data_IF_172165560398
#
_entry.id   IF_172165560398
#
_cell.length_a   1.000
_cell.length_b   1.000
_cell.length_c   1.000
_cell.angle_alpha   90.00
_cell.angle_beta   90.00
_cell.angle_gamma   90.00
#
_symmetry.space_group_name_H-M   'P 1'
#
loop_
_entity.id
_entity.type
_entity.pdbx_description
1 polymer ?
#
# COMPACT_ATOMS: atom_id res chain seq x y z
N UNK A 1 -29.22 51.34 19.76
CA UNK A 1 -28.97 51.01 17.77
C UNK A 1 -27.72 50.19 18.29
N UNK A 2 -28.03 49.02 18.60
CA UNK A 2 -26.84 47.87 18.65
C UNK A 2 -26.88 47.11 17.65
N UNK A 3 -25.89 47.37 16.54
CA UNK A 3 -25.03 46.86 15.58
C UNK A 3 -24.41 45.27 15.90
N UNK A 4 -25.76 43.95 15.27
CA UNK A 4 -25.46 42.90 15.14
C UNK A 4 -24.17 42.70 14.60
N UNK A 5 -22.83 42.18 14.96
CA UNK A 5 -21.63 42.13 14.02
C UNK A 5 -22.20 40.44 13.18
N UNK A 6 -22.26 39.60 12.25
CA UNK A 6 -22.30 38.69 11.97
C UNK A 6 -20.68 37.72 12.36
N UNK A 7 -21.02 36.87 12.66
CA UNK A 7 -20.17 35.95 13.01
C UNK A 7 -19.74 35.15 11.85
N UNK A 8 -18.82 35.64 11.34
CA UNK A 8 -18.02 34.93 10.05
C UNK A 8 -17.39 33.51 10.83
N UNK A 9 -17.80 32.46 10.57
CA UNK A 9 -16.99 31.49 11.04
C UNK A 9 -16.26 31.27 9.66
N UNK A 10 -14.73 31.29 10.00
CA UNK A 10 -13.90 30.81 9.04
C UNK A 10 -13.92 29.06 8.92
N UNK A 11 -13.91 28.71 8.02
CA UNK A 11 -13.52 27.24 7.87
C UNK A 11 -11.99 27.21 8.43
N UNK A 12 -12.42 25.58 9.22
CA UNK A 12 -11.41 25.38 10.55
C UNK A 12 -10.48 25.06 9.39
N UNK A 13 -8.84 25.88 9.07
CA UNK A 13 -8.06 25.59 7.76
C UNK A 13 -7.08 24.22 8.17
N UNK A 14 -7.35 23.95 10.21
CA UNK A 14 -6.26 22.98 10.54
C UNK A 14 -7.14 21.49 9.96
N UNK A 15 -8.67 21.45 9.79
CA UNK A 15 -8.91 20.31 9.12
C UNK A 15 -8.38 20.06 8.01
N UNK A 16 -8.20 21.27 6.81
CA UNK A 16 -7.90 20.59 5.53
C UNK A 16 -6.27 20.66 5.41
N UNK A 17 -5.58 20.41 6.19
CA UNK A 17 -4.28 20.12 6.05
C UNK A 17 -3.97 18.56 6.82
N UNK A 18 -5.01 18.31 7.79
CA UNK A 18 -4.49 17.03 7.92
C UNK A 18 -5.72 16.32 7.34
N UNK A 19 -6.24 16.40 6.61
CA UNK A 19 -7.63 15.60 5.73
C UNK A 19 -6.64 15.04 4.48
N UNK A 20 -5.74 16.30 4.11
CA UNK A 20 -4.56 16.15 3.02
C UNK A 20 -3.35 15.19 3.31
N UNK A 21 -2.88 15.56 4.57
CA UNK A 21 -1.52 13.80 4.95
C UNK A 21 -2.72 12.87 4.99
N UNK A 22 -3.65 12.95 5.42
CA UNK A 22 -4.52 11.44 5.73
C UNK A 22 -4.44 10.68 4.16
N UNK A 23 -5.14 11.91 3.20
CA UNK A 23 -5.28 11.36 1.66
C UNK A 23 -4.00 10.93 0.84
N UNK A 24 -2.84 11.75 1.10
CA UNK A 24 -1.43 11.53 1.07
C UNK A 24 -0.51 10.28 1.19
N UNK A 25 -0.97 10.18 2.62
CA UNK A 25 -0.88 8.94 3.49
C UNK A 25 -1.53 7.63 2.68
N UNK A 26 -2.81 7.64 2.40
CA UNK A 26 -3.43 6.35 1.73
C UNK A 26 -3.12 6.19 0.06
N UNK A 27 -2.84 7.17 -0.66
CA UNK A 27 -2.16 7.41 -1.65
C UNK A 27 -1.16 6.65 -1.68
N UNK A 28 -0.19 6.99 -0.89
CA UNK A 28 1.12 6.14 -1.00
C UNK A 28 0.83 4.45 -0.66
N UNK A 29 -0.04 4.46 0.48
CA UNK A 29 -0.42 2.98 0.63
C UNK A 29 -1.09 1.63 -0.73
N UNK A 30 -1.52 3.30 -1.25
CA UNK A 30 -2.45 2.35 -2.49
C UNK A 30 -1.38 2.27 -3.48
N UNK A 31 -0.64 3.02 -4.03
CA UNK A 31 1.01 2.88 -4.60
C UNK A 31 1.59 1.55 -4.09
N UNK A 32 1.66 1.22 -2.99
CA UNK A 32 2.51 0.35 -2.74
C UNK A 32 1.92 -1.32 -2.97
N UNK A 33 0.17 -1.20 -2.40
CA UNK A 33 -0.27 -2.24 -2.93
C UNK A 33 -0.46 -2.47 -4.51
N UNK A 34 -0.92 -1.47 -5.53
CA UNK A 34 -0.72 -1.87 -6.65
C UNK A 34 0.77 -2.16 -7.04
N UNK A 35 2.08 -1.70 -6.29
CA UNK A 35 2.75 -2.00 -6.89
C UNK A 35 3.18 -3.49 -6.92
N UNK A 36 3.28 -4.00 -5.65
CA UNK A 36 3.53 -5.39 -4.74
C UNK A 36 2.25 -6.36 -6.15
N UNK A 37 0.40 -5.90 -6.46
CA UNK A 37 -0.37 -6.89 -7.00
C UNK A 37 0.79 -7.45 -8.72
N UNK A 38 1.49 -6.40 -9.05
CA UNK A 38 1.93 -6.14 -10.49
C UNK A 38 3.58 -7.11 -10.30
N UNK A 39 3.93 -6.73 -9.11
CA UNK A 39 4.93 -7.64 -8.82
C UNK A 39 4.54 -9.04 -8.70
N UNK A 40 3.49 -9.48 -7.95
CA UNK A 40 3.21 -10.55 -7.92
C UNK A 40 2.94 -11.18 -9.12
N UNK A 41 1.97 -10.65 -9.80
CA UNK A 41 1.41 -11.13 -11.10
C UNK A 41 2.46 -11.52 -11.96
N UNK A 42 3.73 -10.67 -11.65
CA UNK A 42 4.97 -11.46 -12.93
C UNK A 42 5.72 -12.30 -12.15
N UNK A 43 6.19 -12.46 -10.72
CA UNK A 43 6.27 -13.58 -10.34
C UNK A 43 6.32 -14.36 -10.26
N UNK A 44 4.55 -14.37 -10.51
CA UNK A 44 3.63 -15.91 -11.10
C UNK A 44 4.13 -16.56 -12.39
N UNK A 45 4.41 -15.44 -13.35
CA UNK A 45 4.61 -15.90 -14.74
C UNK A 45 6.29 -16.02 -15.00
N UNK A 46 6.89 -15.56 -14.03
CA UNK A 46 8.23 -16.40 -14.30
C UNK A 46 8.90 -17.22 -13.51
N UNK A 47 7.91 -17.57 -12.34
CA UNK A 47 8.76 -19.32 -11.96
C UNK A 47 7.93 -20.44 -12.37
N UNK A 48 9.14 -21.20 -12.40
CA UNK A 48 8.24 -22.35 -12.79
C UNK A 48 7.64 -23.28 -11.71
N UNK A 49 8.09 -23.23 -10.85
CA UNK A 49 7.46 -23.96 -9.82
C UNK A 49 6.07 -23.45 -9.53
N UNK A 50 4.70 -25.12 -9.76
CA UNK A 50 3.77 -24.89 -9.77
C UNK A 50 2.92 -24.50 -8.24
N UNK A 51 3.81 -25.24 -7.20
CA UNK A 51 3.74 -24.44 -5.99
C UNK A 51 3.52 -22.64 -5.65
N UNK A 52 4.63 -21.76 -6.06
CA UNK A 52 5.16 -20.90 -5.98
C UNK A 52 3.96 -19.89 -7.16
N UNK A 53 3.59 -20.63 -7.79
CA UNK A 53 2.65 -20.24 -9.07
C UNK A 53 1.42 -19.80 -8.68
N UNK A 54 1.54 -20.94 -7.98
CA UNK A 54 -0.28 -20.56 -6.82
C UNK A 54 -0.76 -19.59 -5.85
N UNK A 55 0.59 -19.62 -5.17
CA UNK A 55 0.88 -18.71 -3.76
C UNK A 55 0.99 -17.19 -4.37
N UNK A 56 1.49 -17.24 -5.04
CA UNK A 56 1.89 -15.35 -6.08
C UNK A 56 0.89 -15.31 -6.69
N UNK A 57 0.00 -16.16 -7.12
CA UNK A 57 -1.43 -15.43 -8.07
C UNK A 57 -2.48 -15.01 -6.44
N UNK A 58 -2.11 -16.23 -5.79
CA UNK A 58 -3.29 -15.85 -4.33
C UNK A 58 -3.08 -14.98 -3.90
N UNK A 59 -1.84 -14.30 -3.80
CA UNK A 59 -1.36 -13.05 -2.98
C UNK A 59 -1.22 -11.55 -3.60
N UNK A 60 -1.65 -11.71 -5.09
CA UNK A 60 -2.11 -10.86 -6.56
C UNK A 60 -3.43 -10.57 -5.96
N UNK A 61 -4.10 -11.70 -6.15
CA UNK A 61 -5.62 -11.40 -5.59
C UNK A 61 -5.67 -10.58 -4.34
N UNK A 62 -5.36 -10.96 -3.49
CA UNK A 62 -5.02 -10.16 -2.09
C UNK A 62 -4.96 -9.27 -2.31
N UNK A 63 -3.90 -8.65 -2.66
CA UNK A 63 -3.59 -7.25 -3.20
C UNK A 63 -4.78 -6.43 -3.97
N UNK A 64 -5.34 -6.91 -4.71
CA UNK A 64 -6.46 -6.46 -5.68
C UNK A 64 -7.84 -5.99 -4.70
N UNK A 65 -7.87 -6.68 -3.53
CA UNK A 65 -8.45 -6.50 -2.63
C UNK A 65 -7.90 -5.23 -1.99
N UNK A 66 -6.97 -4.69 -1.61
CA UNK A 66 -6.80 -3.96 -0.61
C UNK A 66 -6.38 -2.83 -1.95
N UNK A 67 -5.85 -2.80 -2.42
CA UNK A 67 -6.16 -1.56 -3.51
C UNK A 67 -7.58 -0.91 -3.42
N UNK A 68 -8.30 -2.07 -3.64
CA UNK A 68 -10.11 -1.44 -3.41
C UNK A 68 -10.54 -0.67 -2.32
N UNK A 69 -9.93 -1.54 -1.34
CA UNK A 69 -10.19 -0.93 0.09
C UNK A 69 -9.82 0.23 0.37
N UNK A 70 -8.25 0.69 0.42
CA UNK A 70 -7.55 2.04 -0.08
C UNK A 70 -7.93 3.17 -1.00
N UNK A 71 -8.78 2.72 -1.99
CA UNK A 71 -9.15 3.54 -3.24
C UNK A 71 -10.51 3.52 -2.31
N UNK A 72 -11.09 3.12 -1.53
CA UNK A 72 -12.31 3.76 -0.77
C UNK A 72 -12.36 4.62 0.30
N UNK A 73 -11.24 3.83 1.00
CA UNK A 73 -10.90 5.00 2.05
C UNK A 73 -10.21 6.29 1.74
N UNK A 74 -9.49 6.33 0.63
CA UNK A 74 -9.02 7.24 0.14
C UNK A 74 -10.54 8.74 -0.36
N UNK A 75 -11.57 7.82 -0.91
CA UNK A 75 -12.51 8.74 -1.07
C UNK A 75 -13.28 8.98 -0.24
N UNK A 76 -13.40 8.20 0.97
CA UNK A 76 -13.92 8.50 2.33
C UNK A 76 -13.44 9.53 2.58
N UNK A 77 -12.28 9.71 2.92
CA UNK A 77 -11.10 10.88 3.45
C UNK A 77 -11.44 12.47 2.28
N UNK A 78 -12.44 12.11 1.24
CA UNK A 78 -12.30 13.25 0.87
C UNK A 78 -11.68 13.50 -0.39
N UNK A 79 -10.39 12.74 -0.73
CA UNK A 79 -9.20 12.58 -1.48
C UNK A 79 -9.51 12.05 -2.82
N UNK A 80 -9.08 12.01 -4.19
CA UNK A 80 -9.37 11.34 -5.08
C UNK A 80 -8.36 9.92 -5.28
N UNK A 81 -7.94 8.68 -5.21
CA UNK A 81 -7.53 7.80 -5.24
C UNK A 81 -6.53 7.90 -6.60
N UNK A 82 -4.99 7.93 -6.09
CA UNK A 82 -4.11 8.03 -7.21
C UNK A 82 -2.94 7.14 -6.71
N UNK A 83 -3.07 6.12 -7.60
CA UNK A 83 -1.86 5.39 -7.61
C UNK A 83 -0.67 5.65 -8.24
N UNK A 84 -0.62 6.77 -8.48
CA UNK A 84 0.91 7.41 -9.14
C UNK A 84 1.57 7.77 -8.96
N UNK A 85 1.15 8.37 -7.72
CA UNK A 85 1.99 8.82 -6.47
C UNK A 85 3.49 8.66 -5.89
N UNK A 86 4.33 9.40 -5.35
CA UNK A 86 6.00 9.51 -5.16
C UNK A 86 6.48 8.37 -4.87
N UNK A 87 5.98 7.23 -4.71
CA UNK A 87 6.22 5.67 -4.31
C UNK A 87 6.61 4.90 -5.47
N UNK A 88 5.46 5.28 -6.68
CA UNK A 88 5.89 4.84 -7.78
C UNK A 88 7.28 5.12 -8.50
N UNK A 89 7.81 6.58 -7.87
CA UNK A 89 9.40 6.76 -8.56
C UNK A 89 10.54 5.85 -7.77
N UNK A 90 10.14 5.11 -6.45
CA UNK A 90 11.31 4.37 -5.95
C UNK A 90 10.95 2.94 -6.18
N UNK A 91 9.45 2.70 -6.41
CA UNK A 91 9.24 1.24 -7.08
C UNK A 91 9.59 0.90 -8.15
N UNK A 92 9.26 1.77 -9.29
CA UNK A 92 9.65 1.28 -10.26
C UNK A 92 11.16 1.13 -10.86
N UNK A 93 12.32 1.70 -10.00
CA UNK A 93 13.11 1.54 -9.53
C UNK A 93 13.66 0.27 -9.36
N UNK A 94 13.18 -0.01 -8.05
CA UNK A 94 13.17 -1.53 -7.65
C UNK A 94 12.82 -2.77 -8.42
N UNK A 95 11.72 -2.71 -8.77
CA UNK A 95 11.20 -3.63 -10.04
C UNK A 95 12.12 -3.87 -11.11
N UNK A 96 12.99 -2.85 -11.43
CA UNK A 96 13.66 -2.99 -12.55
C UNK A 96 15.37 -3.34 -12.60
N UNK A 97 15.24 -3.16 -11.29
CA UNK A 97 16.78 -4.06 -11.03
C UNK A 97 16.83 -5.75 -10.85
N UNK A 98 15.29 -5.78 -10.01
CA UNK A 98 14.71 -6.91 -10.01
C UNK A 98 15.06 -7.99 -11.41
N UNK A 99 14.37 -7.11 -12.56
CA UNK A 99 14.46 -7.55 -13.95
C UNK A 99 15.75 -7.73 -14.52
N UNK A 100 17.13 -7.21 -13.87
CA UNK A 100 17.98 -7.21 -14.61
C UNK A 100 18.99 -8.42 -13.34
N UNK A 101 18.66 -8.62 -12.70
CA UNK A 101 19.22 -9.45 -11.73
C UNK A 101 18.55 -11.46 -11.85
N UNK A 102 17.87 -11.18 -12.61
CA UNK A 102 17.47 -12.75 -13.13
C UNK A 102 18.52 -13.92 -13.28
N UNK A 103 19.35 -14.34 -12.29
CA UNK A 103 19.57 -15.70 -12.36
C UNK A 103 18.82 -16.48 -11.95
N UNK A 104 19.30 -17.98 -11.41
CA UNK A 104 18.72 -18.63 -10.91
C UNK A 104 17.55 -18.91 -10.04
N UNK A 105 16.28 -18.55 -11.00
CA UNK A 105 14.83 -17.79 -11.62
C UNK A 105 14.10 -17.98 -9.93
N UNK A 106 14.23 -19.10 -8.93
CA UNK A 106 13.28 -19.00 -7.84
C UNK A 106 13.71 -18.56 -6.88
N UNK A 107 14.79 -18.81 -6.25
CA UNK A 107 15.32 -18.09 -5.25
C UNK A 107 15.56 -16.85 -5.13
N UNK A 108 15.64 -16.08 -6.41
CA UNK A 108 15.74 -14.29 -6.28
C UNK A 108 14.61 -14.06 -6.58
N UNK A 109 13.32 -14.66 -6.83
CA UNK A 109 11.86 -13.76 -6.99
C UNK A 109 11.48 -13.58 -5.48
N UNK A 110 11.86 -14.97 -4.61
CA UNK A 110 11.13 -14.83 -2.89
C UNK A 110 12.04 -13.90 -3.10
N UNK A 111 13.34 -13.76 -2.59
CA UNK A 111 14.08 -12.81 -1.87
C UNK A 111 13.97 -11.08 -2.28
N UNK A 112 13.21 -11.13 -3.64
CA UNK A 112 12.80 -9.67 -3.94
C UNK A 112 11.48 -9.36 -3.44
N UNK A 113 10.62 -10.84 -3.35
CA UNK A 113 9.09 -10.41 -2.66
C UNK A 113 9.45 -10.06 -1.30
N UNK A 114 10.38 -10.82 -0.28
CA UNK A 114 10.15 -10.38 0.58
C UNK A 114 10.61 -9.08 1.16
N UNK A 115 12.12 -8.45 0.24
CA UNK A 115 12.26 -7.14 0.23
C UNK A 115 11.29 -5.75 0.10
N UNK A 116 10.41 -6.46 -1.03
CA UNK A 116 8.70 -5.35 -1.34
C UNK A 116 8.22 -5.62 0.13
N UNK A 117 7.79 -6.64 0.79
CA UNK A 117 6.92 -6.86 2.09
C UNK A 117 7.53 -6.40 3.31
N UNK A 118 9.26 -6.42 3.06
CA UNK A 118 9.70 -5.61 4.89
C UNK A 118 9.24 -4.14 3.97
N UNK A 119 9.27 -3.54 3.22
CA UNK A 119 9.26 -1.78 2.87
C UNK A 119 7.78 -1.76 2.80
N UNK A 120 6.51 -2.65 2.39
CA UNK A 120 4.89 -2.46 2.72
C UNK A 120 5.17 -2.19 4.02
N UNK A 121 5.39 -3.22 4.90
CA UNK A 121 5.45 -3.03 6.37
C UNK A 121 5.60 -1.88 7.26
N UNK A 122 6.83 -1.37 6.33
CA UNK A 122 7.49 -0.24 7.14
C UNK A 122 6.49 0.68 6.63
N UNK A 123 5.65 0.77 6.11
CA UNK A 123 4.77 1.93 5.07
C UNK A 123 3.31 1.97 5.76
N UNK A 124 2.99 0.62 6.06
CA UNK A 124 1.44 0.46 7.11
C UNK A 124 1.91 1.11 8.36
N UNK A 125 3.46 0.54 9.35
CA UNK A 125 2.88 0.93 10.29
C UNK A 125 3.50 2.55 10.23
N UNK A 126 4.02 3.24 10.01
CA UNK A 126 4.16 4.67 9.50
C UNK A 126 2.86 5.05 9.39
N UNK A 127 2.28 4.67 8.41
CA UNK A 127 1.17 5.05 7.95
C UNK A 127 -0.23 5.05 9.45
N UNK A 128 -0.27 4.12 10.27
CA UNK A 128 -1.19 3.64 11.37
C UNK A 128 -0.54 4.85 12.51
N UNK A 129 0.78 5.25 12.50
CA UNK A 129 0.90 6.21 13.42
C UNK A 129 0.28 7.91 13.04
N UNK A 130 -0.87 8.25 11.75
CA UNK A 130 -1.08 9.25 11.87
C UNK A 130 -2.43 9.40 12.65
N UNK A 131 -2.52 10.26 13.07
CA UNK A 131 -3.77 10.60 14.72
C UNK A 131 -4.80 10.69 13.89
N UNK A 132 -4.74 11.60 12.64
CA UNK A 132 -6.03 12.07 12.02
C UNK A 132 -6.99 11.13 10.98
N UNK A 133 -6.19 9.60 10.85
CA UNK A 133 -6.51 8.64 10.40
C UNK A 133 -8.42 8.28 11.05
N UNK A 134 -8.88 7.66 10.63
CA UNK A 134 -10.51 7.60 10.91
C UNK A 134 -10.12 5.92 11.82
N UNK A 135 -11.48 5.28 12.35
CA UNK A 135 -11.46 4.02 13.34
C UNK A 135 -11.07 3.08 12.14
N UNK A 136 -12.30 3.24 11.07
CA UNK A 136 -12.50 2.31 10.10
C UNK A 136 -11.66 1.94 9.18
N UNK A 137 -10.36 3.40 8.85
CA UNK A 137 -9.42 3.11 8.50
C UNK A 137 -8.06 2.57 8.67
N UNK A 138 -8.11 2.90 10.57
CA UNK A 138 -6.82 2.31 11.15
C UNK A 138 -7.21 0.55 11.03
N UNK A 139 -8.46 0.28 11.44
CA UNK A 139 -8.76 -1.24 11.34
C UNK A 139 -8.58 -1.82 9.86
N UNK A 140 -9.02 -1.15 9.03
CA UNK A 140 -9.00 -1.78 7.53
C UNK A 140 -7.10 -1.87 7.56
N UNK A 141 -6.15 -0.81 7.55
CA UNK A 141 -4.86 -0.68 7.59
C UNK A 141 -4.34 -1.80 8.65
N UNK A 142 -4.84 -2.13 9.73
CA UNK A 142 -3.94 -2.64 11.09
C UNK A 142 -3.98 -4.78 9.99
N UNK A 143 -5.11 -4.53 9.76
CA UNK A 143 -5.87 -6.02 8.99
C UNK A 143 -4.72 -6.36 7.78
N UNK A 144 -4.47 -5.29 6.85
CA UNK A 144 -4.01 -5.47 5.65
C UNK A 144 -2.35 -5.87 6.29
N UNK A 145 -1.75 -4.75 7.32
CA UNK A 145 -0.79 -5.05 8.11
C UNK A 145 -0.67 -6.60 8.52
N UNK A 146 -1.43 -7.13 9.01
CA UNK A 146 -1.48 -8.56 9.54
C UNK A 146 -1.23 -9.47 8.21
N UNK A 147 -2.05 -9.33 7.06
CA UNK A 147 -2.13 -10.13 5.95
C UNK A 147 -0.99 -9.78 5.09
N UNK A 148 -0.21 -8.51 5.24
CA UNK A 148 1.79 -9.13 4.69
C UNK A 148 2.44 -9.49 5.93
N UNK A 149 2.34 -9.24 6.62
CA UNK A 149 3.18 -10.45 7.64
C UNK A 149 2.75 -12.13 7.61
N UNK A 150 1.61 -12.14 7.09
CA UNK A 150 1.49 -13.82 6.81
C UNK A 150 2.29 -13.80 5.56
N UNK A 151 2.18 -13.21 4.84
CA UNK A 151 2.93 -13.27 2.97
C UNK A 151 3.81 -13.57 3.63
N UNK A 152 4.96 -12.90 4.57
CA UNK A 152 6.27 -12.41 4.92
C UNK A 152 6.47 -13.94 5.12
N UNK A 153 6.18 -14.97 6.26
CA UNK A 153 6.13 -16.00 6.71
C UNK A 153 5.89 -16.86 5.57
N UNK A 154 4.77 -16.98 5.20
CA UNK A 154 4.49 -18.12 4.10
C UNK A 154 6.02 -17.79 2.94
N UNK A 155 6.53 -16.61 2.67
CA UNK A 155 7.54 -16.36 1.83
C UNK A 155 8.89 -17.17 2.19
N UNK A 156 8.98 -17.39 3.53
CA UNK A 156 10.19 -17.41 4.61
C UNK A 156 10.39 -19.33 4.28
N UNK A 157 9.17 -19.54 4.64
CA UNK A 157 8.90 -21.06 3.99
C UNK A 157 9.79 -21.52 3.04
N UNK A 158 8.98 -20.68 1.74
CA UNK A 158 9.41 -21.27 0.92
C UNK A 158 10.79 -21.33 0.38
N UNK A 159 11.66 -20.48 1.07
CA UNK A 159 13.25 -20.41 1.00
C UNK A 159 13.77 -22.00 1.09
#
# INVERSE_FOLDING_TARGET
MHRHFPSNSFPDMSNSSEQQTVVSTLNGLLATAVNAREGYRTAAKDTTDDQLKTFFNKTAQERATMVADLEDLVRASGGDPDASGTTAGKAHRGWIDVRSTLGDADTSVIDECLRGEEHAITDYEQALEEKSLASDARDTLSDQLEQIQAVVRELEAHR
#
